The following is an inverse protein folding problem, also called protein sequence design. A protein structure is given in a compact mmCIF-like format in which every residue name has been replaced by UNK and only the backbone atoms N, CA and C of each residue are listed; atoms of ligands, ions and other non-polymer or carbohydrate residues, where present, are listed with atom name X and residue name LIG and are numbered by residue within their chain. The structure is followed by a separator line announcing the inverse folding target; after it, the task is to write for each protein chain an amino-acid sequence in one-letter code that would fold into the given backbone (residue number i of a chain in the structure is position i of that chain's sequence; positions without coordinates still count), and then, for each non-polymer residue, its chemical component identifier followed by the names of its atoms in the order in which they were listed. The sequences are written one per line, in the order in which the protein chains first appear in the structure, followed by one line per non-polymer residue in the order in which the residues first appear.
data_IF_070227254601
#
_entry.id   IF_070227254601
#
_cell.length_a   1.000
_cell.length_b   1.000
_cell.length_c   1.000
_cell.angle_alpha   90.00
_cell.angle_beta   90.00
_cell.angle_gamma   90.00
#
_symmetry.space_group_name_H-M   'P 1'
#
loop_
_entity.id
_entity.type
_entity.pdbx_description
1 polymer ?
#
# COMPACT_ATOMS: atom_id res chain seq x y z
N UNK A 1 -35.17 -17.81 -7.38
CA UNK A 1 -33.76 -18.25 -6.48
C UNK A 1 -33.27 -17.20 -6.00
N UNK A 2 -33.39 -17.07 -4.55
CA UNK A 2 -33.15 -15.79 -3.87
C UNK A 2 -31.92 -15.40 -3.93
N UNK A 3 -32.08 -13.96 -4.30
CA UNK A 3 -30.49 -12.89 -4.71
C UNK A 3 -29.46 -12.96 -3.65
N UNK A 4 -30.16 -13.69 -2.26
CA UNK A 4 -29.12 -13.60 -0.75
C UNK A 4 -28.29 -14.63 -1.22
N UNK A 5 -28.18 -16.10 -1.52
CA UNK A 5 -27.58 -16.95 -2.25
C UNK A 5 -26.43 -16.51 -2.83
N UNK A 6 -26.82 -16.08 -4.37
CA UNK A 6 -25.34 -15.32 -5.38
C UNK A 6 -24.55 -14.48 -4.52
N UNK A 7 -25.16 -13.48 -3.78
CA UNK A 7 -24.40 -12.45 -2.85
C UNK A 7 -23.32 -13.34 -1.69
N UNK A 8 -24.24 -14.42 -1.01
CA UNK A 8 -23.22 -14.94 -0.46
C UNK A 8 -22.06 -16.01 -1.18
N UNK A 9 -22.39 -15.94 -2.54
CA UNK A 9 -21.58 -16.97 -3.33
C UNK A 9 -20.12 -15.95 -3.58
N UNK A 10 -20.88 -14.75 -3.85
CA UNK A 10 -19.71 -13.84 -4.31
C UNK A 10 -18.67 -13.12 -3.16
N UNK A 11 -19.27 -13.32 -2.37
CA UNK A 11 -18.86 -12.84 -0.85
C UNK A 11 -17.26 -13.80 -0.44
N UNK A 12 -17.47 -15.17 -1.04
CA UNK A 12 -16.50 -16.05 -0.63
C UNK A 12 -15.51 -16.21 -1.83
N UNK A 13 -15.53 -15.17 -2.80
CA UNK A 13 -14.22 -14.70 -3.59
C UNK A 13 -13.38 -14.15 -3.17
N UNK A 14 -12.05 -14.73 -2.50
CA UNK A 14 -11.02 -13.48 -2.16
C UNK A 14 -10.88 -12.59 -3.60
N UNK A 15 -11.15 -12.41 -4.49
CA UNK A 15 -11.19 -11.26 -5.30
C UNK A 15 -11.68 -10.34 -5.01
N UNK A 16 -13.24 -10.66 -5.00
CA UNK A 16 -14.37 -9.43 -4.59
C UNK A 16 -14.12 -9.29 -3.36
N UNK A 17 -13.56 -9.82 -2.33
CA UNK A 17 -13.13 -8.89 -0.93
C UNK A 17 -12.19 -8.38 -1.51
N UNK A 18 -11.16 -8.30 -1.45
CA UNK A 18 -9.70 -7.24 -1.96
C UNK A 18 -10.15 -6.41 -3.10
N UNK A 19 -11.35 -6.15 -4.17
CA UNK A 19 -11.95 -5.56 -4.62
C UNK A 19 -13.06 -4.12 -4.18
N UNK A 20 -13.47 -4.65 -3.21
CA UNK A 20 -14.42 -4.32 -2.42
C UNK A 20 -13.80 -3.43 -1.14
N UNK A 21 -12.46 -4.07 -0.64
CA UNK A 21 -11.88 -2.87 0.39
C UNK A 21 -10.88 -1.92 -0.73
N UNK A 22 -10.26 -2.13 -1.54
CA UNK A 22 -10.07 -1.22 -2.53
C UNK A 22 -10.64 -0.08 -2.42
N UNK A 23 -12.28 -0.44 -3.19
CA UNK A 23 -13.01 0.42 -3.74
C UNK A 23 -13.39 1.41 -2.58
N UNK A 24 -13.87 0.97 -0.88
CA UNK A 24 -13.87 1.04 -0.01
C UNK A 24 -12.56 2.62 0.43
N UNK A 25 -11.65 1.87 0.35
CA UNK A 25 -10.48 3.00 0.83
C UNK A 25 -10.39 3.88 -0.20
N UNK A 26 -10.26 4.00 -1.49
CA UNK A 26 -10.75 4.72 -2.50
C UNK A 26 -11.70 6.08 -2.15
N UNK A 27 -12.77 5.26 -2.12
CA UNK A 27 -13.97 6.02 -1.20
C UNK A 27 -13.94 7.10 -0.36
N UNK A 28 -13.18 6.58 0.83
CA UNK A 28 -13.08 7.21 1.87
C UNK A 28 -12.04 8.46 1.76
N UNK A 29 -11.22 8.17 0.57
CA UNK A 29 -9.81 8.97 0.62
C UNK A 29 -10.76 10.24 -0.57
N UNK A 30 -11.38 9.56 -0.92
CA UNK A 30 -12.58 10.85 -2.19
C UNK A 30 -13.32 11.66 -0.67
N UNK A 31 -13.84 10.86 -0.11
CA UNK A 31 -15.08 11.93 0.76
C UNK A 31 -14.06 12.77 1.85
N UNK A 32 -12.72 12.25 1.98
CA UNK A 32 -12.05 13.18 2.58
C UNK A 32 -11.60 14.41 2.40
N UNK A 33 -10.76 14.55 0.98
CA UNK A 33 -10.80 15.19 0.10
C UNK A 33 -12.13 16.40 -0.24
N UNK A 34 -13.08 15.79 -0.56
CA UNK A 34 -14.28 16.34 -0.70
C UNK A 34 -14.59 16.99 0.22
N UNK A 35 -14.62 16.87 1.89
CA UNK A 35 -15.06 17.45 2.79
C UNK A 35 -13.65 18.36 3.72
N UNK A 36 -12.51 18.18 2.91
CA UNK A 36 -11.66 19.22 3.07
C UNK A 36 -11.77 20.48 1.99
N UNK A 37 -11.92 20.17 1.13
CA UNK A 37 -12.15 21.68 -0.11
C UNK A 37 -11.23 21.27 -0.93
N UNK A 38 -10.21 20.48 -1.02
CA UNK A 38 -8.80 20.24 -1.74
C UNK A 38 -8.73 18.99 -2.48
N UNK A 39 -9.03 19.18 -3.65
CA UNK A 39 -8.92 18.56 -4.41
C UNK A 39 -7.59 17.76 -4.98
N UNK A 40 -6.14 18.88 -4.65
CA UNK A 40 -5.01 18.33 -4.48
C UNK A 40 -4.32 17.14 -3.83
N UNK A 41 -5.50 16.73 -2.53
CA UNK A 41 -5.15 15.63 -1.80
C UNK A 41 -5.53 14.48 -2.06
N UNK A 42 -5.88 14.05 -3.09
CA UNK A 42 -6.45 13.12 -3.95
C UNK A 42 -5.16 12.04 -4.66
N UNK A 43 -4.81 13.31 -5.08
CA UNK A 43 -3.23 12.13 -5.57
C UNK A 43 -2.24 11.42 -4.89
N UNK A 44 -1.85 12.06 -3.60
CA UNK A 44 -0.87 11.24 -3.01
C UNK A 44 -1.71 10.42 -2.04
N UNK A 45 -2.96 10.77 -1.52
CA UNK A 45 -3.84 9.53 -1.06
C UNK A 45 -4.07 8.64 -1.68
N UNK A 46 -4.86 8.42 -3.06
CA UNK A 46 -4.85 7.34 -3.83
C UNK A 46 -3.48 6.51 -4.18
N UNK A 47 -2.00 7.03 -4.31
CA UNK A 47 -1.25 6.82 -4.93
C UNK A 47 -0.72 5.87 -3.60
N UNK A 48 -0.84 6.42 -2.14
CA UNK A 48 -0.71 5.49 -1.14
C UNK A 48 -1.36 4.16 -0.93
N UNK A 49 -2.76 4.65 -1.26
CA UNK A 49 -3.78 3.25 -1.27
C UNK A 49 -3.25 2.39 -2.11
N UNK A 50 -2.60 2.25 -3.33
CA UNK A 50 -2.36 1.68 -4.53
C UNK A 50 -1.09 1.06 -3.98
N UNK A 51 -0.03 1.74 -3.55
CA UNK A 51 0.99 1.24 -3.15
C UNK A 51 0.75 0.15 -2.20
N UNK A 52 -0.34 0.48 -1.12
CA UNK A 52 -0.11 -0.17 -0.04
C UNK A 52 -1.08 -1.42 -0.74
N UNK A 53 -1.64 -1.66 -1.32
CA UNK A 53 -2.87 -2.40 -1.77
C UNK A 53 -1.61 -3.27 -2.59
N UNK A 54 -0.77 -2.78 -3.60
CA UNK A 54 0.14 -3.54 -4.16
C UNK A 54 1.33 -4.64 -3.00
N UNK A 55 1.35 -4.06 -2.47
CA UNK A 55 2.03 -4.66 -1.39
C UNK A 55 1.60 -5.71 0.14
N UNK A 56 -0.06 -5.75 -0.39
CA UNK A 56 -0.88 -6.52 0.25
C UNK A 56 -0.34 -8.11 -0.09
N UNK A 57 -0.39 -8.86 1.24
CA UNK A 57 0.09 -10.41 0.93
C UNK A 57 -1.13 -11.26 1.88
N UNK A 58 -1.57 -12.38 1.43
CA UNK A 58 -2.36 -13.34 1.64
C UNK A 58 -1.79 -13.61 3.33
N UNK A 59 -1.96 -13.08 4.72
CA UNK A 59 -1.25 -13.47 5.50
C UNK A 59 -2.54 -13.24 7.26
N UNK A 60 -2.40 -14.52 7.86
CA UNK A 60 -2.76 -13.67 9.01
C UNK A 60 -2.78 -12.39 9.81
N UNK A 61 -3.86 -11.91 10.35
CA UNK A 61 -4.13 -10.62 11.06
C UNK A 61 -3.00 -10.03 11.79
N UNK A 62 -2.02 -10.72 12.36
CA UNK A 62 -0.86 -10.43 12.84
C UNK A 62 0.18 -10.02 11.69
N UNK A 63 0.40 -11.21 11.01
CA UNK A 63 1.01 -10.99 9.71
C UNK A 63 0.88 -9.88 8.77
N UNK A 64 0.04 -9.61 8.56
CA UNK A 64 -0.56 -8.41 7.99
C UNK A 64 -0.18 -7.13 8.42
N UNK A 65 -0.88 -7.01 9.80
CA UNK A 65 0.05 -5.86 10.89
C UNK A 65 0.99 -5.48 10.59
N UNK A 66 2.02 -6.86 11.20
CA UNK A 66 3.70 -6.50 10.67
C UNK A 66 3.76 -6.05 9.37
N UNK A 67 3.46 -6.52 8.28
CA UNK A 67 3.80 -6.39 6.71
C UNK A 67 3.38 -4.77 6.63
N UNK A 68 2.12 -4.04 7.90
CA UNK A 68 1.87 -2.80 7.06
C UNK A 68 3.03 -2.11 7.70
N UNK A 69 2.87 -2.18 9.43
CA UNK A 69 4.10 -1.41 9.71
C UNK A 69 5.80 -1.55 9.16
N UNK A 70 5.85 -2.78 8.28
CA UNK A 70 7.09 -2.72 7.47
C UNK A 70 7.04 -1.62 6.08
N UNK A 71 6.14 -1.74 5.72
CA UNK A 71 5.76 -1.06 4.63
C UNK A 71 5.91 0.27 4.89
N UNK A 72 5.09 0.94 5.97
CA UNK A 72 4.77 2.39 6.36
C UNK A 72 6.59 2.62 6.60
N UNK A 73 6.73 2.38 7.53
CA UNK A 73 8.89 1.95 7.50
C UNK A 73 9.60 2.00 6.10
N UNK A 74 9.34 1.62 5.35
CA UNK A 74 10.34 1.30 3.96
C UNK A 74 9.62 2.56 3.53
N UNK A 75 8.21 3.21 3.22
CA UNK A 75 8.12 4.59 2.87
C UNK A 75 8.19 5.28 2.89
N UNK A 76 8.40 5.76 4.39
CA UNK A 76 8.89 6.66 5.16
C UNK A 76 10.27 6.99 4.60
N UNK A 77 11.06 5.78 4.94
CA UNK A 77 12.21 5.90 5.21
C UNK A 77 12.83 6.29 3.01
N UNK A 78 12.00 5.79 2.60
CA UNK A 78 12.52 5.95 0.97
C UNK A 78 12.46 7.39 0.77
N UNK A 79 11.05 7.79 0.78
CA UNK A 79 10.32 9.06 0.95
C UNK A 79 11.81 10.23 2.08
N UNK A 80 12.34 9.92 2.88
CA UNK A 80 12.92 10.99 3.46
C UNK A 80 14.49 10.81 2.78
N UNK A 81 14.98 9.64 2.48
CA UNK A 81 16.32 9.11 1.47
C UNK A 81 15.93 10.58 0.45
N UNK A 82 14.79 10.45 -0.11
CA UNK A 82 14.79 10.81 -1.50
C UNK A 82 14.99 12.92 -1.37
N UNK A 83 14.12 13.04 -0.40
CA UNK A 83 13.68 14.61 0.03
C UNK A 83 15.80 14.77 0.54
N UNK A 84 16.15 14.09 1.38
CA UNK A 84 17.48 14.75 1.77
C UNK A 84 18.92 14.54 0.74
N UNK A 85 18.53 13.71 -0.29
CA UNK A 85 19.57 13.93 -1.15
C UNK A 85 19.46 14.10 -2.30
N UNK A 86 18.00 14.65 -2.57
CA UNK A 86 17.47 15.42 -3.52
C UNK A 86 18.35 16.74 -4.11
N UNK A 87 18.70 17.42 -3.08
CA UNK A 87 20.03 18.77 -3.37
C UNK A 87 21.51 18.53 -3.98
N UNK A 88 21.51 17.01 -3.72
CA UNK A 88 23.18 16.91 -4.28
C UNK A 88 22.47 15.97 -5.78
N UNK A 89 22.69 16.22 -7.06
CA UNK A 89 22.50 15.33 -8.05
C UNK A 89 23.75 13.76 -8.27
N UNK A 90 24.38 14.23 -8.08
CA UNK A 90 25.54 13.12 -7.55
C UNK A 90 25.62 12.16 -6.45
N UNK A 91 24.97 12.24 -5.34
CA UNK A 91 24.72 11.41 -4.45
C UNK A 91 23.10 11.38 -4.13
N UNK A 92 22.55 12.08 -4.75
CA UNK A 92 21.12 11.76 -5.42
C UNK A 92 21.40 10.53 -6.32
N UNK A 93 22.07 10.50 -7.32
CA UNK A 93 22.44 9.44 -8.44
C UNK A 93 22.94 8.05 -7.93
N UNK A 94 24.13 8.00 -7.23
CA UNK A 94 24.54 6.81 -6.26
C UNK A 94 23.59 6.49 -5.02
N UNK A 95 22.73 7.00 -4.36
CA UNK A 95 21.68 6.76 -3.64
C UNK A 95 20.43 6.25 -3.87
N UNK A 96 20.35 6.41 -5.31
CA UNK A 96 18.82 5.75 -6.00
C UNK A 96 19.92 4.22 -6.75
N UNK A 97 20.76 3.93 -7.18
CA UNK A 97 20.98 2.90 -7.15
C UNK A 97 21.78 2.22 -6.14
N UNK A 98 22.32 2.55 -4.88
CA UNK A 98 21.90 1.85 -3.68
C UNK A 98 20.59 1.07 -2.91
N UNK A 99 20.03 2.43 -3.06
CA UNK A 99 18.86 1.97 -2.88
C UNK A 99 17.79 1.15 -3.63
N UNK A 100 17.72 1.40 -4.94
CA UNK A 100 17.49 0.25 -5.77
C UNK A 100 17.74 -1.06 -5.48
N UNK A 101 18.95 -1.32 -5.88
CA UNK A 101 19.86 -2.67 -5.50
C UNK A 101 19.35 -3.65 -4.51
N UNK A 102 19.54 -2.68 -2.97
CA UNK A 102 19.05 -2.79 -1.64
C UNK A 102 17.24 -3.55 -1.83
N UNK A 103 16.99 -2.57 -2.03
CA UNK A 103 15.24 -3.22 -2.42
C UNK A 103 14.98 -4.15 -3.46
N UNK A 104 16.13 -4.77 -4.28
CA UNK A 104 15.36 -5.76 -5.54
C UNK A 104 16.34 -7.08 -4.69
N UNK A 105 17.72 -7.04 -3.52
CA UNK A 105 18.10 -7.66 -2.85
C UNK A 105 17.28 -7.94 -1.77
N UNK A 106 16.43 -7.42 -1.30
CA UNK A 106 15.57 -7.39 -0.27
C UNK A 106 13.77 -8.13 -0.63
N UNK A 107 13.47 -7.89 -2.07
CA UNK A 107 12.65 -8.88 -2.42
C UNK A 107 13.09 -10.34 -2.83
N UNK A 108 14.70 -10.47 -3.20
CA UNK A 108 14.65 -11.55 -3.21
C UNK A 108 14.59 -12.80 -2.43
N UNK A 109 14.37 -12.47 -1.03
CA UNK A 109 14.11 -12.86 0.21
C UNK A 109 12.83 -13.55 0.01
N UNK A 110 11.66 -12.80 0.04
CA UNK A 110 11.02 -13.39 -0.63
C UNK A 110 9.99 -13.21 -1.23
N UNK A 111 8.88 -13.88 -1.38
CA UNK A 111 7.69 -12.77 -2.34
C UNK A 111 6.85 -11.27 -1.57
N UNK A 112 6.77 -11.32 -0.34
CA UNK A 112 6.53 -10.28 0.66
C UNK A 112 7.30 -9.25 0.49
N UNK A 113 8.32 -9.84 0.85
CA UNK A 113 9.68 -8.31 0.75
C UNK A 113 9.83 -7.77 -1.24
N UNK A 114 9.68 -8.68 -2.16
CA UNK A 114 9.40 -8.30 -3.64
C UNK A 114 8.09 -7.07 -3.63
N UNK A 115 7.43 -7.72 -3.16
CA UNK A 115 5.94 -6.69 -3.27
C UNK A 115 5.95 -5.46 -2.29
N UNK A 116 6.55 -5.55 -1.16
CA UNK A 116 6.69 -4.19 -0.56
C UNK A 116 7.72 -3.03 -1.16
N UNK A 117 9.22 -3.91 -2.02
CA UNK A 117 10.25 -3.35 -2.46
C UNK A 117 9.38 -2.47 -3.84
N UNK A 118 8.31 -3.25 -4.84
CA UNK A 118 8.01 -2.51 -5.27
C UNK A 118 7.13 -1.83 -5.54
N UNK A 119 6.62 -1.60 -4.40
CA UNK A 119 5.43 -0.24 -3.60
C UNK A 119 6.24 0.38 -3.65
N UNK A 120 7.74 0.74 -2.44
CA UNK A 120 8.47 1.48 -2.31
C UNK A 120 9.13 2.48 -3.67
N UNK A 121 9.48 1.48 -4.34
CA UNK A 121 9.82 2.17 -5.69
C UNK A 121 9.00 2.99 -6.15
N UNK A 122 7.78 2.34 -6.54
CA UNK A 122 6.79 3.58 -7.21
C UNK A 122 6.64 4.63 -6.10
N UNK A 123 6.60 4.40 -4.62
CA UNK A 123 6.99 5.72 -3.66
C UNK A 123 7.95 6.61 -4.11
N UNK A 124 9.09 6.10 -4.64
CA UNK A 124 10.49 6.64 -4.41
C UNK A 124 10.43 7.53 -5.50
N UNK A 125 9.69 6.99 -7.14
CA UNK A 125 9.70 7.86 -8.30
C UNK A 125 8.52 9.08 -8.21
N UNK A 126 7.32 8.67 -7.50
CA UNK A 126 5.94 9.57 -7.08
C UNK A 126 7.20 11.06 -6.48
N UNK A 127 7.84 10.76 -5.54
CA UNK A 127 8.47 11.79 -4.96
C UNK A 127 9.12 12.75 -5.34
N UNK A 128 10.12 12.03 -6.27
CA UNK A 128 11.23 12.67 -7.07
C UNK A 128 10.38 13.66 -8.38
N UNK A 129 9.32 12.76 -8.58
CA UNK A 129 8.69 13.92 -9.45
C UNK A 129 7.83 15.30 -8.52
N UNK A 130 7.56 14.62 -7.40
CA UNK A 130 6.76 15.88 -6.82
C UNK A 130 7.46 16.83 -6.50
N UNK A 131 8.91 16.65 -5.43
CA UNK A 131 9.98 17.61 -5.57
C UNK A 131 10.25 18.27 -6.43
N UNK A 132 10.45 17.67 -8.10
CA UNK A 132 10.87 18.59 -9.34
C UNK A 132 9.82 19.68 -9.93
N UNK A 133 8.53 18.97 -9.47
CA UNK A 133 7.50 19.50 -9.74
C UNK A 133 7.39 21.28 -9.41
N UNK A 134 7.67 21.00 -7.97
CA UNK A 134 7.36 22.12 -7.10
C UNK A 134 8.74 23.19 -6.71
N UNK A 135 9.66 22.90 -7.72
CA UNK A 135 11.24 23.65 -7.95
C UNK A 135 12.17 23.29 -6.29
N UNK A 136 11.84 22.17 -5.60
CA UNK A 136 12.40 22.01 -4.57
C UNK A 136 11.94 21.44 -3.23
N UNK A 137 12.77 21.03 -2.33
CA UNK A 137 12.11 20.29 -0.90
C UNK A 137 11.06 21.71 0.10
N UNK A 138 10.17 21.92 -0.55
CA UNK A 138 9.25 22.98 0.59
C UNK A 138 7.97 22.06 1.51
N UNK A 139 7.65 23.19 2.60
CA UNK A 139 6.54 22.23 3.43
C UNK A 139 5.20 21.94 2.69
N UNK A 140 4.96 22.44 1.52
CA UNK A 140 4.08 21.34 0.62
C UNK A 140 4.13 20.34 0.35
N UNK A 141 5.92 19.81 -0.37
CA UNK A 141 6.48 18.61 -0.43
C UNK A 141 6.11 17.77 0.28
N UNK A 142 6.94 18.27 1.81
CA UNK A 142 6.41 17.23 3.34
C UNK A 142 5.13 17.07 3.82
N UNK A 143 3.74 18.05 3.56
CA UNK A 143 2.81 17.64 3.58
C UNK A 143 2.26 16.61 2.50
N UNK A 144 2.40 16.36 1.38
CA UNK A 144 2.01 15.59 0.57
C UNK A 144 2.70 14.16 0.28
N UNK A 145 3.62 14.38 0.81
CA UNK A 145 4.35 12.97 1.47
C UNK A 145 3.92 12.18 2.93
N UNK A 146 3.40 13.43 4.02
CA UNK A 146 2.50 12.91 4.67
C UNK A 146 1.18 11.90 4.35
N UNK A 147 0.49 12.77 3.48
CA UNK A 147 -0.99 12.28 2.58
C UNK A 147 -0.19 10.79 1.84
N UNK A 148 0.71 10.87 1.54
CA UNK A 148 0.88 9.43 1.01
C UNK A 148 0.86 8.27 2.39
N UNK A 149 1.45 8.73 2.92
CA UNK A 149 1.70 7.49 4.32
C UNK A 149 0.33 7.33 4.99
N UNK A 150 -0.44 8.57 4.62
CA UNK A 150 -1.43 8.38 5.56
C UNK A 150 -2.82 7.31 4.49
N UNK A 151 -2.31 7.91 3.09
CA UNK A 151 -3.25 6.91 2.22
C UNK A 151 -2.95 5.79 2.26
N UNK A 152 -1.19 5.43 2.47
CA UNK A 152 -1.09 3.85 2.55
C UNK A 152 -1.52 2.93 4.40
N UNK A 153 -1.41 3.85 5.57
CA UNK A 153 -1.81 3.48 6.72
C UNK A 153 -3.30 3.32 6.58
N UNK A 154 -4.14 3.92 5.99
CA UNK A 154 -5.59 4.01 5.78
C UNK A 154 -6.23 2.89 4.87
N UNK A 155 -5.52 2.73 4.07
CA UNK A 155 -5.91 1.16 3.19
C UNK A 155 -5.00 0.34 4.07
N UNK A 156 -4.25 -0.01 5.03
CA UNK A 156 -3.58 -1.46 5.54
C UNK A 156 -4.12 -1.33 6.74
N UNK A 157 -4.89 -0.18 7.41
CA UNK A 157 -5.68 -0.43 8.53
C UNK A 157 -7.27 -0.87 8.29
N UNK A 158 -7.90 -0.60 6.99
CA UNK A 158 -8.74 -1.30 6.39
C UNK A 158 -8.49 -2.96 6.36
N UNK A 159 -7.27 -3.16 5.52
CA UNK A 159 -6.99 -4.61 5.56
C UNK A 159 -6.94 -4.83 6.72
N UNK A 160 -6.04 -4.77 7.67
CA UNK A 160 -5.99 -5.42 8.88
C UNK A 160 -7.17 -5.63 9.78
N UNK A 161 -8.05 -4.90 9.60
CA UNK A 161 -9.73 -4.57 10.59
C UNK A 161 -10.78 -5.43 9.73
N UNK A 162 -10.57 -6.10 8.10
CA UNK A 162 -11.14 -6.81 7.26
C UNK A 162 -10.75 -7.98 7.67
N UNK A 163 -9.50 -8.44 7.99
CA UNK A 163 -8.88 -9.77 8.25
C UNK A 163 -9.04 -10.13 9.45
N UNK A 164 -9.45 -8.84 10.70
CA UNK A 164 -10.00 -9.18 12.21
C UNK A 164 -11.12 -10.19 12.08
N UNK A 165 -12.07 -9.15 11.25
CA UNK A 165 -13.14 -9.41 11.11
C UNK A 165 -13.80 -11.00 10.47
N UNK A 166 -13.20 -11.29 9.35
CA UNK A 166 -13.58 -12.29 8.41
C UNK A 166 -12.75 -12.97 8.70
N UNK A 167 -11.55 -13.37 10.11
CA UNK A 167 -10.49 -13.90 9.59
C UNK A 167 -10.98 -15.54 10.05
N UNK A 168 -12.07 -16.03 10.22
CA UNK A 168 -12.35 -17.15 9.97
C UNK A 168 -12.88 -18.47 8.70
N UNK A 169 -12.38 -17.44 7.87
CA UNK A 169 -12.54 -18.30 6.50
C UNK A 169 -11.56 -18.98 5.73
N UNK A 170 -9.96 -18.78 5.67
CA UNK A 170 -8.97 -19.26 5.24
C UNK A 170 -8.79 -20.38 5.69
N UNK A 171 -8.71 -20.64 7.08
CA UNK A 171 -8.55 -22.36 7.66
C UNK A 171 -9.72 -23.07 7.10
N UNK A 172 -10.58 -22.53 6.66
CA UNK A 172 -12.32 -23.79 6.39
C UNK A 172 -12.10 -24.00 4.88
N UNK A 173 -11.38 -23.05 4.11
CA UNK A 173 -10.96 -23.14 2.46
C UNK A 173 -9.91 -24.06 2.66
N UNK A 174 -8.95 -23.98 2.95
CA UNK A 174 -7.86 -25.03 2.72
C UNK A 174 -7.97 -26.29 3.22
N UNK A 175 -8.54 -26.68 4.31
CA UNK A 175 -8.83 -27.79 4.83
C UNK A 175 -10.36 -28.65 3.56
N UNK A 176 -11.14 -27.67 3.44
CA UNK A 176 -11.87 -27.80 1.52
C UNK A 176 -11.53 -28.82 0.71
N UNK A 177 -9.83 -27.99 0.43
CA UNK A 177 -9.34 -28.49 -0.46
C UNK A 177 -8.41 -29.81 -0.79
N UNK A 178 -8.22 -29.90 0.30
CA UNK A 178 -7.70 -30.75 1.13
C UNK A 178 -8.48 -32.43 1.08
N UNK A 179 -9.35 -32.12 1.54
CA UNK A 179 -10.73 -33.12 0.85
C UNK A 179 -11.52 -33.32 -0.06
N UNK A 180 -11.26 -32.17 -1.32
CA UNK A 180 -11.35 -32.67 -2.55
C UNK A 180 -10.49 -33.04 -2.72
N UNK A 181 -8.93 -33.26 -2.85
CA UNK A 181 -7.94 -33.78 -3.03
C UNK A 181 -7.90 -35.39 -3.17
N UNK A 182 -8.09 -35.81 -1.73
CA UNK A 182 -8.40 -37.55 -1.20
C UNK A 182 -9.61 -37.79 -2.22
#
# INVERSE_FOLDING_TARGET
MPLSLSLRRLWTLDKFAYSLRVFIAFSGALLFSGLAGDVALVIPLFLGIIASALSETDDSWQGRLQALVVTLLCFASASFVVQWLFPWPWLFAAGLAVSTFTLIMLGAIGQRYATIASGTLILSIYSMINIEQHGGVDEDVASRQLLLLAGAAWYGAISVVWCALFSRQPVKQSMARVYKAL
#
